data_IF_620293127327
#
_entry.id   IF_620293127327
#
_cell.length_a   1.000
_cell.length_b   1.000
_cell.length_c   1.000
_cell.angle_alpha   90.00
_cell.angle_beta   90.00
_cell.angle_gamma   90.00
#
_symmetry.space_group_name_H-M   'P 1'
#
loop_
_entity.id
_entity.type
_entity.pdbx_description
1 polymer ?
#
# COMPACT_ATOMS: atom_id res chain seq x y z
N UNK A 1 10.19 0.54 -16.75
CA UNK A 1 10.45 1.01 -15.80
C UNK A 1 9.23 1.78 -15.47
N UNK A 2 9.54 2.85 -16.10
CA UNK A 2 7.94 3.92 -16.48
C UNK A 2 6.80 3.46 -17.08
N UNK A 3 6.98 2.71 -17.89
CA UNK A 3 5.68 1.98 -18.60
C UNK A 3 4.59 1.57 -17.62
N UNK A 4 5.19 0.80 -16.25
CA UNK A 4 4.61 0.13 -15.29
C UNK A 4 3.53 0.88 -14.42
N UNK A 5 4.74 2.53 -14.62
CA UNK A 5 3.94 3.24 -13.48
C UNK A 5 2.62 3.83 -14.17
N UNK A 6 2.78 4.46 -15.32
CA UNK A 6 1.99 4.74 -16.11
C UNK A 6 0.92 3.82 -16.36
N UNK A 7 0.49 2.64 -16.61
CA UNK A 7 -0.34 1.68 -16.57
C UNK A 7 -1.35 1.63 -15.33
N UNK A 8 -0.67 1.43 -14.11
CA UNK A 8 -1.03 1.82 -12.80
C UNK A 8 -1.43 2.96 -12.36
N UNK A 9 -1.60 4.17 -13.24
CA UNK A 9 -1.51 5.10 -13.10
C UNK A 9 -3.43 5.27 -13.93
N UNK A 10 -3.30 5.00 -15.08
CA UNK A 10 -4.39 5.05 -15.64
C UNK A 10 -5.73 3.71 -14.88
N UNK A 11 -5.13 2.37 -14.51
CA UNK A 11 -6.04 1.61 -13.66
C UNK A 11 -6.61 2.41 -12.43
N UNK A 12 -5.63 3.21 -11.88
CA UNK A 12 -6.12 3.50 -10.99
C UNK A 12 -7.16 4.97 -11.37
N UNK A 13 -7.00 5.91 -12.12
CA UNK A 13 -8.13 6.92 -12.47
C UNK A 13 -9.20 5.92 -13.06
N UNK A 14 -9.12 5.14 -13.95
CA UNK A 14 -10.89 4.02 -13.95
C UNK A 14 -11.39 3.51 -13.70
N UNK A 15 -10.31 2.84 -12.07
CA UNK A 15 -11.17 2.49 -11.48
C UNK A 15 -11.83 3.92 -10.12
N UNK A 16 -10.98 5.22 -10.14
CA UNK A 16 -11.88 6.51 -9.44
C UNK A 16 -13.39 6.70 -10.15
N UNK A 17 -12.88 6.49 -11.60
CA UNK A 17 -13.95 7.41 -12.81
C UNK A 17 -14.95 6.01 -12.59
N UNK A 18 -15.05 5.29 -12.78
CA UNK A 18 -16.26 3.85 -12.82
C UNK A 18 -16.78 4.09 -11.34
N UNK A 19 -16.19 4.10 -9.75
CA UNK A 19 -16.73 4.06 -8.78
C UNK A 19 -17.38 5.06 -8.05
N UNK A 20 -17.00 7.02 -8.78
CA UNK A 20 -17.32 8.03 -8.16
C UNK A 20 -18.76 8.40 -9.68
N UNK A 21 -18.37 8.25 -10.67
CA UNK A 21 -19.39 9.29 -12.04
C UNK A 21 -19.80 7.55 -12.66
N UNK A 22 -19.26 6.73 -12.59
CA UNK A 22 -20.88 5.34 -13.08
C UNK A 22 -22.24 5.51 -13.03
N UNK A 23 -22.92 5.19 -13.69
CA UNK A 23 -24.30 5.19 -13.75
C UNK A 23 -24.69 4.79 -12.06
N UNK A 24 -25.62 5.64 -11.72
CA UNK A 24 -26.15 5.49 -10.33
C UNK A 24 -26.71 4.02 -10.31
N UNK A 25 -26.31 2.59 -9.85
CA UNK A 25 -26.78 1.86 -9.83
C UNK A 25 -27.91 1.48 -9.03
N UNK A 26 -27.83 2.22 -7.67
CA UNK A 26 -29.04 2.34 -7.41
C UNK A 26 -29.84 3.75 -6.56
N UNK A 27 -31.07 3.50 -7.08
CA UNK A 27 -31.72 4.92 -6.35
C UNK A 27 -32.27 4.94 -5.20
N UNK A 28 -31.51 4.10 -4.06
CA UNK A 28 -31.56 4.59 -2.95
C UNK A 28 -30.43 5.15 -2.91
N UNK A 29 -30.23 6.15 -1.70
CA UNK A 29 -29.45 6.80 -1.35
C UNK A 29 -28.32 6.16 -0.34
N UNK A 30 -27.20 5.82 -0.39
CA UNK A 30 -26.37 4.91 0.45
C UNK A 30 -26.07 5.37 1.99
N UNK A 31 -26.20 4.22 2.54
CA UNK A 31 -26.34 4.59 3.77
C UNK A 31 -25.16 5.93 4.71
N UNK A 32 -25.31 6.63 5.31
CA UNK A 32 -23.53 8.12 5.46
C UNK A 32 -23.40 6.68 6.39
N UNK A 33 -21.74 6.85 6.26
CA UNK A 33 -20.98 6.10 6.95
C UNK A 33 -21.09 6.72 8.37
N UNK A 34 -20.44 5.45 8.70
CA UNK A 34 -21.11 5.46 10.24
C UNK A 34 -19.59 5.63 10.87
N UNK A 35 -19.99 6.89 12.27
CA UNK A 35 -19.00 7.36 12.61
C UNK A 35 -17.47 6.79 13.41
N UNK A 36 -17.70 5.09 13.10
CA UNK A 36 -16.57 4.76 13.56
C UNK A 36 -16.11 4.05 11.97
N UNK A 37 -16.63 3.98 11.10
CA UNK A 37 -16.09 3.71 10.13
C UNK A 37 -15.41 5.08 9.13
N UNK A 38 -15.85 6.13 9.21
CA UNK A 38 -14.82 7.75 9.41
C UNK A 38 -13.69 7.78 10.34
N UNK A 39 -13.46 7.67 11.42
CA UNK A 39 -12.64 7.15 12.53
C UNK A 39 -11.49 6.10 12.00
N UNK A 40 -11.88 5.06 12.06
CA UNK A 40 -10.98 4.29 10.97
C UNK A 40 -10.64 4.34 9.68
N UNK A 41 -11.26 4.67 8.53
CA UNK A 41 -10.53 5.71 7.39
C UNK A 41 -9.54 6.56 7.83
N UNK A 42 -9.91 7.76 8.84
CA UNK A 42 -9.13 8.89 9.27
C UNK A 42 -7.80 7.83 9.91
N UNK A 43 -8.20 7.41 10.94
CA UNK A 43 -6.62 7.06 11.15
C UNK A 43 -5.73 6.12 10.39
N UNK A 44 -6.53 5.71 9.16
CA UNK A 44 -5.78 4.76 8.81
C UNK A 44 -5.00 5.89 7.28
N UNK A 45 -5.72 7.05 6.92
CA UNK A 45 -5.03 8.02 6.13
C UNK A 45 -4.21 8.67 6.98
N UNK A 46 -4.26 8.95 8.39
CA UNK A 46 -3.06 9.98 9.19
C UNK A 46 -2.16 9.11 8.94
N UNK A 47 -1.77 7.71 9.58
CA UNK A 47 -0.89 6.18 9.41
C UNK A 47 0.07 6.24 7.66
N UNK A 48 -1.23 6.23 6.90
CA UNK A 48 -0.24 6.51 5.55
C UNK A 48 0.56 7.75 5.66
N UNK A 49 0.01 8.90 5.99
CA UNK A 49 0.32 10.05 5.66
C UNK A 49 1.92 10.11 6.75
N UNK A 50 1.60 9.55 8.09
CA UNK A 50 3.12 9.69 8.68
C UNK A 50 3.74 8.79 8.13
N UNK A 51 3.27 7.71 7.40
CA UNK A 51 4.48 6.77 7.04
C UNK A 51 5.11 7.33 5.83
N UNK A 52 4.16 8.30 4.62
CA UNK A 52 4.63 8.43 3.48
C UNK A 52 5.68 9.69 3.67
N UNK A 53 5.35 10.79 4.42
CA UNK A 53 6.78 11.48 5.59
C UNK A 53 7.64 11.35 5.49
N UNK A 54 7.09 10.08 7.11
CA UNK A 54 8.45 9.36 7.93
C UNK A 54 8.57 8.09 7.88
N UNK A 55 9.09 7.61 6.25
CA UNK A 55 9.21 6.19 5.99
C UNK A 55 10.22 5.31 7.27
N UNK A 56 11.24 5.65 7.89
CA UNK A 56 12.34 4.94 8.06
C UNK A 56 11.99 4.50 8.91
N UNK A 57 11.51 4.92 10.48
CA UNK A 57 10.77 3.92 11.62
C UNK A 57 10.57 2.32 10.85
N UNK A 58 9.65 2.17 9.76
CA UNK A 58 9.41 1.11 8.98
C UNK A 58 10.25 0.60 8.18
N UNK A 59 10.86 1.15 7.71
CA UNK A 59 12.47 0.73 7.09
C UNK A 59 13.39 0.19 8.13
N UNK A 60 13.70 1.06 9.33
CA UNK A 60 14.58 0.13 10.27
C UNK A 60 14.19 -1.10 10.73
N UNK A 61 12.92 -1.15 10.77
CA UNK A 61 12.53 -2.36 11.55
C UNK A 61 12.49 -3.64 10.78
N UNK A 62 12.26 -3.63 9.39
CA UNK A 62 12.18 -4.16 8.19
C UNK A 62 14.25 -4.15 8.14
N UNK A 63 14.68 -3.81 8.23
CA UNK A 63 16.40 -3.21 7.78
C UNK A 63 16.97 -4.07 8.66
N UNK A 64 16.64 -4.60 10.09
CA UNK A 64 17.11 -5.58 10.74
C UNK A 64 16.97 -6.87 10.40
N UNK A 65 16.44 -7.20 10.28
CA UNK A 65 15.23 -9.12 9.06
C UNK A 65 16.45 -8.75 7.78
N UNK A 66 16.08 -7.81 7.12
CA UNK A 66 16.86 -7.51 5.67
C UNK A 66 18.21 -8.21 5.84
N UNK A 67 18.85 -7.68 7.02
CA UNK A 67 20.14 -7.55 6.86
C UNK A 67 20.62 -9.26 7.83
N UNK A 68 19.84 -10.05 8.64
CA UNK A 68 20.08 -11.38 8.94
C UNK A 68 19.64 -12.14 7.65
N UNK A 69 18.21 -11.83 6.47
CA UNK A 69 18.45 -12.68 5.69
C UNK A 69 19.64 -12.70 4.82
N UNK A 70 20.38 -11.41 4.47
CA UNK A 70 21.67 -11.39 3.61
C UNK A 70 22.54 -12.25 3.83
N UNK A 71 22.72 -12.18 5.30
CA UNK A 71 23.63 -13.11 6.11
C UNK A 71 23.71 -14.47 5.97
N UNK A 72 22.54 -14.69 5.77
CA UNK A 72 21.87 -16.31 6.18
C UNK A 72 22.28 -17.09 4.57
N UNK A 73 21.81 -16.02 3.37
CA UNK A 73 21.63 -16.19 1.70
C UNK A 73 22.97 -16.46 1.87
N UNK A 74 23.87 -15.42 1.99
CA UNK A 74 25.81 -15.36 1.48
C UNK A 74 26.08 -17.12 1.96
N UNK A 75 25.67 -17.05 3.30
CA UNK A 75 26.62 -18.64 4.08
C UNK A 75 25.77 -19.38 3.36
N UNK A 76 24.99 -19.68 2.76
CA UNK A 76 23.77 -20.92 2.29
C UNK A 76 24.79 -20.74 1.17
N UNK A 77 25.00 -20.01 0.14
CA UNK A 77 25.79 -20.00 -1.06
C UNK A 77 26.77 -20.73 -1.41
N UNK A 78 27.37 -20.32 -0.32
CA UNK A 78 29.43 -20.49 0.15
C UNK A 78 29.44 -22.25 0.71
N UNK A 79 27.75 -22.37 0.96
CA UNK A 79 27.63 -23.88 1.54
C UNK A 79 27.43 -24.74 0.22
N UNK A 80 26.46 -24.25 -0.51
CA UNK A 80 25.80 -24.81 -1.61
C UNK A 80 27.05 -25.20 -2.81
N UNK A 81 28.56 -24.34 -2.68
CA UNK A 81 29.28 -24.87 -3.73
C UNK A 81 30.30 -25.53 -3.18
N UNK A 82 30.29 -27.20 -3.28
CA UNK A 82 31.76 -28.05 -3.35
C UNK A 82 33.14 -27.13 -4.12
#
# INVERSE_FOLDING_TARGET
>A
MVFGVVFASIDALWMMQQVYYGTAKSEKALPALNGREVLVLLTLALLLVVLGFYPQPVLDTSKNVMESLHSLYSISFSTLRP
#
